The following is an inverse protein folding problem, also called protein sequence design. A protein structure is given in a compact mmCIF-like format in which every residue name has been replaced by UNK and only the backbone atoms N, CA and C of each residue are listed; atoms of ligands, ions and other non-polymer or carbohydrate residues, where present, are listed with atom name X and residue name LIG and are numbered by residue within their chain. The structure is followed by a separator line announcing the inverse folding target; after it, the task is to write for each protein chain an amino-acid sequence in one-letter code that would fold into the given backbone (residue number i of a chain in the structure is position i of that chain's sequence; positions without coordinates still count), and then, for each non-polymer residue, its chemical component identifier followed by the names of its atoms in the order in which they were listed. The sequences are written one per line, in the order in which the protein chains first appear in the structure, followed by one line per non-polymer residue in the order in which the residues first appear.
data_IF_408994982922
#
_entry.id   IF_408994982922
#
_cell.length_a   1.000
_cell.length_b   1.000
_cell.length_c   1.000
_cell.angle_alpha   90.00
_cell.angle_beta   90.00
_cell.angle_gamma   90.00
#
_symmetry.space_group_name_H-M   'P 1'
#
loop_
_entity.id
_entity.type
_entity.pdbx_description
1 polymer ?
#
# COMPACT_ATOMS: atom_id res chain seq x y z
N UNK A 1 55.72 16.98 26.98
CA UNK A 1 55.42 15.63 26.70
C UNK A 1 54.41 15.79 26.68
N UNK A 2 53.56 15.45 26.12
CA UNK A 2 51.95 15.31 25.91
C UNK A 2 51.74 13.61 26.01
N UNK A 3 50.95 13.10 27.39
CA UNK A 3 50.49 11.75 26.87
C UNK A 3 49.46 11.12 26.47
N UNK A 4 49.69 10.61 25.79
CA UNK A 4 48.50 9.86 24.34
C UNK A 4 48.23 9.00 25.65
N UNK A 5 46.76 9.99 25.97
CA UNK A 5 45.79 8.64 26.50
C UNK A 5 45.33 7.71 25.62
N UNK A 6 45.70 6.16 25.92
CA UNK A 6 45.91 5.16 25.05
C UNK A 6 44.31 4.78 25.96
N UNK A 7 43.45 5.08 24.90
CA UNK A 7 42.08 4.34 25.03
C UNK A 7 41.73 3.06 25.31
N UNK A 8 41.41 2.45 26.65
CA UNK A 8 41.73 0.98 26.79
C UNK A 8 41.04 0.07 25.94
N UNK A 9 41.83 -1.29 25.45
CA UNK A 9 40.51 -2.19 24.54
C UNK A 9 39.77 -2.36 25.37
N UNK A 10 39.00 -2.84 26.31
CA UNK A 10 37.73 -2.52 26.78
C UNK A 10 36.64 -1.20 26.84
N UNK A 11 37.34 -0.33 26.67
CA UNK A 11 36.38 1.05 26.37
C UNK A 11 36.20 0.55 24.80
N UNK A 12 37.02 0.60 23.73
CA UNK A 12 36.89 0.47 22.49
C UNK A 12 36.02 -0.91 21.96
N UNK A 13 35.45 -1.60 23.14
CA UNK A 13 34.36 -2.98 22.96
C UNK A 13 33.46 -2.69 23.24
N UNK A 14 33.33 -1.69 23.89
CA UNK A 14 32.25 -1.05 24.56
C UNK A 14 31.35 0.09 23.82
N UNK A 15 32.27 1.02 22.69
CA UNK A 15 32.10 1.46 22.07
C UNK A 15 31.48 0.79 20.91
N UNK A 16 32.65 0.27 20.60
CA UNK A 16 31.88 -0.54 19.36
C UNK A 16 30.37 -1.45 19.55
N UNK A 17 29.78 -1.91 20.73
CA UNK A 17 29.02 -2.86 21.05
C UNK A 17 27.72 -1.20 21.20
N UNK A 18 27.37 -0.23 21.57
CA UNK A 18 26.83 0.66 21.70
C UNK A 18 26.72 1.24 20.37
N UNK A 19 27.98 1.44 19.47
CA UNK A 19 27.22 1.58 17.80
C UNK A 19 26.84 0.65 17.45
N UNK A 20 26.56 -0.37 17.44
CA UNK A 20 26.29 -1.56 17.08
C UNK A 20 24.60 -1.62 17.62
N UNK A 21 24.93 -1.58 18.61
CA UNK A 21 22.86 -1.44 19.33
C UNK A 21 22.16 -0.24 18.71
N UNK A 22 22.98 0.59 18.89
CA UNK A 22 22.35 2.00 18.47
C UNK A 22 21.97 1.84 16.75
N UNK A 23 22.66 1.48 16.03
CA UNK A 23 22.35 1.29 14.37
C UNK A 23 21.35 -0.10 14.70
N UNK A 24 21.25 -1.24 14.74
CA UNK A 24 20.19 -2.11 15.33
C UNK A 24 18.72 -1.13 15.64
N UNK A 25 18.90 -0.70 16.72
CA UNK A 25 17.98 -0.08 16.57
C UNK A 25 16.96 1.23 15.80
N UNK A 26 17.87 1.93 14.94
CA UNK A 26 17.59 2.64 14.05
C UNK A 26 17.34 1.64 12.78
N UNK A 27 17.65 0.84 12.42
CA UNK A 27 17.22 -0.18 11.14
C UNK A 27 15.53 -0.40 11.89
N UNK A 28 15.68 -1.26 13.14
CA UNK A 28 14.44 -1.69 13.67
C UNK A 28 12.88 -1.02 13.67
N UNK A 29 13.53 0.80 13.66
CA UNK A 29 12.71 2.04 13.92
C UNK A 29 12.20 2.04 12.55
N UNK A 30 12.68 1.71 11.41
CA UNK A 30 12.36 2.25 10.13
C UNK A 30 11.10 1.43 9.86
N UNK A 31 10.84 -0.15 9.97
CA UNK A 31 10.05 -0.42 10.06
C UNK A 31 8.90 -0.60 10.77
N UNK A 32 8.99 0.21 12.03
CA UNK A 32 7.60 0.51 12.38
C UNK A 32 6.91 1.47 11.63
N UNK A 33 7.39 2.60 11.26
CA UNK A 33 6.94 3.22 10.52
C UNK A 33 6.28 3.63 9.22
N UNK A 34 6.30 1.97 8.70
CA UNK A 34 5.85 1.69 7.77
C UNK A 34 4.21 1.29 7.57
N UNK A 35 3.98 0.18 9.14
CA UNK A 35 3.06 0.18 9.00
C UNK A 35 2.20 0.80 9.88
N UNK A 36 2.44 2.56 9.81
CA UNK A 36 1.46 3.45 10.95
C UNK A 36 0.87 3.82 9.50
N UNK A 37 1.63 4.10 8.10
CA UNK A 37 0.95 4.41 6.97
C UNK A 37 -0.61 4.76 6.32
N UNK A 38 -1.30 2.97 6.30
CA UNK A 38 -2.58 2.88 6.38
C UNK A 38 -3.65 3.15 7.46
N UNK A 39 -3.25 2.48 8.55
CA UNK A 39 -4.58 3.18 9.74
C UNK A 39 -4.11 4.92 9.96
N UNK A 40 -2.96 5.75 9.16
CA UNK A 40 -3.51 7.15 9.17
C UNK A 40 -3.95 7.42 8.54
N UNK A 41 -4.46 6.90 7.24
CA UNK A 41 -4.74 7.47 5.97
C UNK A 41 -6.25 6.86 6.10
N UNK A 42 -6.21 5.31 6.38
CA UNK A 42 -7.79 4.52 5.83
C UNK A 42 -8.44 4.24 7.78
N UNK A 43 -9.68 3.61 7.58
CA UNK A 43 -10.12 3.72 8.41
C UNK A 43 -10.41 1.54 8.88
N UNK A 44 -8.83 1.11 9.01
CA UNK A 44 -8.59 -0.20 8.12
C UNK A 44 -10.16 -1.18 8.65
N UNK A 45 -10.93 -1.08 9.84
CA UNK A 45 -12.09 -1.92 10.65
C UNK A 45 -13.27 -1.72 9.82
N UNK A 46 -12.89 -0.73 8.88
CA UNK A 46 -14.59 -0.31 8.15
C UNK A 46 -14.19 -0.75 6.62
N UNK A 47 -15.24 -1.02 5.90
CA UNK A 47 -15.52 -1.42 4.46
C UNK A 47 -16.60 -0.35 3.82
N UNK A 48 -16.29 -0.49 2.73
CA UNK A 48 -17.32 0.53 1.63
C UNK A 48 -16.90 0.13 0.42
N UNK A 49 -17.89 0.21 -0.73
CA UNK A 49 -17.77 -0.76 -1.87
C UNK A 49 -17.72 1.10 -2.61
N UNK A 50 -16.89 1.04 -3.87
CA UNK A 50 -16.64 1.64 -5.49
C UNK A 50 -17.44 0.79 -6.36
N UNK A 51 -17.69 1.05 -7.18
CA UNK A 51 -18.27 0.90 -8.39
C UNK A 51 -18.27 1.74 -9.90
N UNK A 52 -16.89 1.25 -10.87
CA UNK A 52 -17.03 2.07 -11.85
C UNK A 52 -15.69 1.77 -12.91
N UNK A 53 -15.01 2.82 -13.87
CA UNK A 53 -13.94 2.25 -14.51
C UNK A 53 -13.18 2.40 -14.74
N UNK A 54 -12.14 1.47 -15.09
CA UNK A 54 -10.63 1.65 -15.01
C UNK A 54 -10.31 2.90 -15.70
N UNK A 55 -9.93 3.53 -15.05
CA UNK A 55 -8.75 5.07 -15.90
C UNK A 55 -7.45 4.59 -16.12
N UNK A 56 -7.12 4.45 -14.88
CA UNK A 56 -5.84 4.05 -15.04
C UNK A 56 -5.10 2.50 -14.03
N UNK A 57 -4.09 2.00 -14.48
CA UNK A 57 -3.58 0.92 -13.92
C UNK A 57 -1.96 0.98 -13.61
N UNK A 58 -1.36 1.14 -12.57
CA UNK A 58 -0.52 1.51 -12.10
C UNK A 58 -0.03 0.55 -10.68
N UNK A 59 0.86 -0.73 -11.71
CA UNK A 59 1.82 -1.59 -10.81
C UNK A 59 2.82 -1.68 -10.39
N UNK A 60 3.31 -0.77 -8.96
CA UNK A 60 4.74 -0.41 -8.67
C UNK A 60 4.64 -0.80 -7.05
N UNK A 61 5.91 -0.21 -6.72
CA UNK A 61 6.33 -0.20 -5.37
C UNK A 61 6.33 1.12 -4.60
N UNK A 62 6.54 1.15 -3.56
CA UNK A 62 5.79 0.08 -2.39
C UNK A 62 4.41 -0.37 -2.62
N UNK A 63 3.58 1.13 -3.63
CA UNK A 63 1.59 0.53 -2.93
C UNK A 63 1.54 0.75 -4.92
N UNK A 64 0.85 -0.07 -5.47
CA UNK A 64 0.12 0.27 -6.91
C UNK A 64 -1.31 0.80 -6.68
N UNK A 65 -1.80 1.25 -7.66
CA UNK A 65 -2.85 2.02 -8.03
C UNK A 65 -3.78 1.70 -9.07
N UNK A 66 -5.28 2.20 -8.74
CA UNK A 66 -6.11 1.81 -9.55
C UNK A 66 -7.33 3.11 -9.72
N UNK A 67 -6.55 3.85 -10.17
CA UNK A 67 -7.96 4.71 -10.57
C UNK A 67 -9.03 4.68 -11.16
N UNK A 68 -9.87 4.69 -10.79
CA UNK A 68 -11.18 4.68 -11.07
C UNK A 68 -12.20 5.74 -11.29
N UNK A 69 -13.24 5.96 -12.19
CA UNK A 69 -14.07 6.71 -12.63
C UNK A 69 -15.57 5.90 -11.98
N UNK A 70 -15.99 7.32 -10.89
CA UNK A 70 -17.32 6.25 -10.64
C UNK A 70 -18.38 7.40 -10.56
N UNK A 71 -19.23 7.04 -11.33
CA UNK A 71 -20.08 7.99 -11.64
C UNK A 71 -21.43 8.55 -9.66
N UNK A 72 -21.66 9.13 -10.07
CA UNK A 72 -22.31 9.23 -8.52
C UNK A 72 -23.68 9.19 -8.86
N UNK A 73 -24.85 9.17 -8.03
CA UNK A 73 -26.30 9.31 -7.84
C UNK A 73 -26.79 10.62 -8.94
N UNK A 74 -25.68 11.51 -9.02
CA UNK A 74 -25.97 12.79 -9.52
C UNK A 74 -25.94 12.79 -10.86
N UNK A 75 -25.16 11.77 -10.80
CA UNK A 75 -24.42 11.93 -12.67
C UNK A 75 -23.18 11.93 -12.62
N UNK A 76 -22.86 13.08 -11.80
CA UNK A 76 -21.13 13.39 -11.75
C UNK A 76 -20.06 12.26 -11.53
N UNK A 77 -19.11 12.36 -12.66
CA UNK A 77 -17.78 11.57 -12.35
C UNK A 77 -17.08 12.29 -11.73
N UNK A 78 -16.62 11.08 -10.61
CA UNK A 78 -15.58 11.15 -9.32
C UNK A 78 -14.28 10.33 -9.58
N UNK A 79 -13.11 10.87 -9.62
CA UNK A 79 -12.30 9.92 -9.89
C UNK A 79 -11.49 9.52 -8.67
N UNK A 80 -11.51 8.17 -8.09
CA UNK A 80 -11.21 7.88 -6.83
C UNK A 80 -9.88 6.79 -7.21
N UNK A 81 -8.98 6.90 -6.39
CA UNK A 81 -7.72 6.26 -6.03
C UNK A 81 -7.93 5.08 -5.30
N UNK A 82 -8.10 3.94 -5.96
CA UNK A 82 -7.60 2.86 -4.90
C UNK A 82 -5.91 2.10 -4.70
N UNK A 83 -5.60 2.43 -3.38
CA UNK A 83 -4.47 2.08 -3.26
C UNK A 83 -4.53 0.63 -3.25
N UNK A 84 -3.34 0.11 -3.58
CA UNK A 84 -3.54 -1.74 -3.87
C UNK A 84 -2.06 -2.37 -3.51
N UNK A 85 -1.66 -3.44 -2.97
CA UNK A 85 -0.42 -4.08 -2.91
C UNK A 85 1.21 -3.47 -3.47
N UNK A 86 2.12 -3.84 -3.24
CA UNK A 86 3.52 -3.85 -3.94
C UNK A 86 3.34 -4.81 -4.52
N UNK A 87 3.90 -4.94 -5.59
CA UNK A 87 4.56 -5.60 -6.95
C UNK A 87 4.95 -7.12 -6.58
N UNK A 88 5.46 -7.59 -5.56
CA UNK A 88 5.19 -8.90 -4.94
C UNK A 88 4.10 -9.33 -4.22
N UNK A 89 3.67 -8.73 -3.92
CA UNK A 89 2.45 -8.98 -3.01
C UNK A 89 1.74 -9.41 -4.26
N UNK A 90 0.88 -8.52 -5.09
CA UNK A 90 0.18 -8.50 -6.42
C UNK A 90 0.94 -9.44 -6.82
N UNK A 91 1.73 -9.67 -7.69
CA UNK A 91 2.20 -10.70 -8.11
C UNK A 91 1.50 -12.16 -7.62
N UNK A 92 2.17 -12.74 -6.26
CA UNK A 92 1.91 -13.54 -5.36
C UNK A 92 0.66 -14.25 -5.65
N UNK A 93 -0.72 -12.52 -5.57
CA UNK A 93 -1.73 -12.94 -5.52
C UNK A 93 -2.47 -13.39 -7.27
N UNK A 94 -1.40 -13.47 -7.78
CA UNK A 94 -2.01 -13.98 -9.78
C UNK A 94 -2.13 -12.40 -10.47
N UNK A 95 -2.07 -11.32 -9.80
CA UNK A 95 -2.12 -9.71 -10.29
C UNK A 95 -0.75 -9.15 -11.17
N UNK A 96 -1.13 -9.30 -12.43
CA UNK A 96 0.01 -8.48 -13.21
C UNK A 96 -0.65 -7.49 -14.19
N UNK A 97 0.53 -6.89 -15.27
CA UNK A 97 -0.09 -5.20 -15.60
C UNK A 97 -1.23 -5.75 -17.20
N UNK A 98 -1.73 -7.08 -17.07
CA UNK A 98 -2.73 -7.18 -18.08
C UNK A 98 -3.66 -7.69 -17.20
N UNK A 99 -4.00 -7.65 -15.76
CA UNK A 99 -5.12 -8.19 -14.95
C UNK A 99 -6.52 -7.13 -15.20
N UNK A 100 -5.97 -5.81 -14.99
CA UNK A 100 -7.42 -4.94 -15.52
C UNK A 100 -6.49 -4.00 -16.72
N UNK A 101 -7.52 -3.65 -17.51
CA UNK A 101 -7.58 -2.80 -18.67
C UNK A 101 -8.53 -1.39 -18.67
N UNK A 102 -8.04 -0.26 -19.15
CA UNK A 102 -8.72 1.04 -19.20
C UNK A 102 -10.31 0.65 -19.66
N UNK A 103 -11.17 1.12 -19.30
CA UNK A 103 -12.58 0.91 -19.37
C UNK A 103 -13.06 -0.86 -18.73
N UNK A 104 -12.53 -1.35 -18.21
CA UNK A 104 -12.86 -2.48 -17.00
C UNK A 104 -14.02 -1.66 -16.32
N UNK A 105 -15.23 -2.35 -16.42
CA UNK A 105 -15.50 -2.52 -14.93
C UNK A 105 -14.87 -2.82 -14.12
N UNK A 106 -15.19 -2.38 -12.76
CA UNK A 106 -14.64 -2.99 -11.15
C UNK A 106 -15.65 -3.04 -10.39
N UNK A 107 -15.55 -3.64 -9.70
CA UNK A 107 -15.97 -3.42 -8.25
C UNK A 107 -14.94 -3.47 -7.12
N UNK A 108 -15.09 -2.49 -6.04
CA UNK A 108 -13.71 -2.52 -5.43
C UNK A 108 -14.36 -2.34 -4.10
N UNK A 109 -14.11 -3.54 -3.28
CA UNK A 109 -14.52 -3.58 -1.72
C UNK A 109 -13.00 -2.59 -0.87
N UNK A 110 -13.35 -1.84 -0.26
CA UNK A 110 -12.12 -1.95 0.74
C UNK A 110 -12.10 -0.68 1.59
N UNK A 111 -11.03 0.06 2.88
CA UNK A 111 -11.26 0.62 3.84
C UNK A 111 -11.50 2.09 3.75
N UNK A 112 -12.09 2.59 3.81
CA UNK A 112 -12.40 4.19 3.66
C UNK A 112 -11.24 4.89 4.31
N UNK A 113 -11.21 5.94 3.62
CA UNK A 113 -10.49 7.27 3.96
C UNK A 113 -10.53 7.63 5.31
N UNK A 114 -9.84 8.40 6.05
CA UNK A 114 -10.10 8.96 7.92
C UNK A 114 -10.94 10.35 7.13
N UNK A 115 -10.29 11.07 5.97
CA UNK A 115 -10.71 12.38 5.57
C UNK A 115 -11.90 11.91 4.70
N UNK A 116 -13.29 12.39 5.00
CA UNK A 116 -14.41 12.09 3.91
C UNK A 116 -14.69 12.65 2.72
N UNK A 117 -13.63 13.62 2.40
CA UNK A 117 -13.29 14.73 1.21
C UNK A 117 -12.85 13.83 0.52
N UNK A 118 -11.84 12.75 1.27
CA UNK A 118 -10.62 12.27 0.00
C UNK A 118 -11.28 11.09 -0.69
N UNK A 119 -11.22 11.46 -2.27
CA UNK A 119 -11.79 10.19 -3.10
C UNK A 119 -11.13 9.18 -3.19
N UNK A 120 -10.50 8.03 -2.20
CA UNK A 120 -9.22 6.93 -1.77
C UNK A 120 -10.24 6.12 -1.41
N UNK A 121 -9.77 4.62 -1.85
CA UNK A 121 -10.07 3.81 -1.04
C UNK A 121 -9.05 2.84 -0.50
N UNK A 122 -8.55 1.98 0.23
CA UNK A 122 -7.59 1.07 0.53
C UNK A 122 -8.04 -0.41 -0.11
N UNK A 123 -7.31 -1.14 -1.25
CA UNK A 123 -8.25 -1.96 -1.66
C UNK A 123 -8.42 -3.26 -0.56
N UNK A 124 -9.16 -4.32 -0.52
CA UNK A 124 -9.63 -5.48 0.10
C UNK A 124 -9.89 -6.28 -0.74
N UNK A 125 -10.55 -6.12 -2.20
CA UNK A 125 -10.97 -6.98 -3.03
C UNK A 125 -11.23 -6.59 -4.65
N UNK A 126 -10.98 -7.18 -5.34
CA UNK A 126 -11.79 -6.37 -6.88
C UNK A 126 -12.34 -7.87 -7.07
N UNK A 127 -12.99 -6.63 -8.02
CA UNK A 127 -14.32 -7.67 -8.86
C UNK A 127 -14.27 -6.91 -10.52
N UNK A 128 -13.95 -7.67 -11.42
CA UNK A 128 -14.29 -7.66 -12.94
C UNK A 128 -15.09 -8.43 -13.15
N UNK A 129 -16.35 -7.92 -13.10
CA UNK A 129 -17.45 -9.00 -13.86
C UNK A 129 -17.11 -9.48 -15.21
N UNK A 130 -17.88 -10.82 -15.24
CA UNK A 130 -17.60 -11.46 -17.10
C UNK A 130 -17.88 -10.60 -17.44
N UNK A 131 -17.54 -10.29 -19.05
CA UNK A 131 -17.99 -10.23 -20.34
C UNK A 131 -17.85 -10.98 -21.31
N UNK A 132 -18.22 -10.66 -22.67
CA UNK A 132 -18.42 -11.73 -23.31
C UNK A 132 -16.97 -12.25 -23.89
N UNK A 133 -15.80 -11.54 -23.91
CA UNK A 133 -14.67 -12.37 -24.06
C UNK A 133 -13.91 -12.21 -23.02
N UNK A 134 -14.11 -12.24 -21.69
CA UNK A 134 -13.10 -12.32 -20.74
C UNK A 134 -13.90 -13.09 -19.44
N UNK A 135 -13.64 -14.33 -18.67
CA UNK A 135 -14.66 -14.59 -17.69
C UNK A 135 -14.73 -13.34 -16.49
N UNK A 136 -14.76 -13.68 -15.05
CA UNK A 136 -14.97 -12.87 -14.54
C UNK A 136 -13.40 -13.09 -13.78
N UNK A 137 -12.89 -11.89 -12.83
CA UNK A 137 -11.77 -12.05 -11.68
C UNK A 137 -12.36 -11.59 -10.58
N UNK A 138 -11.48 -12.18 -10.01
CA UNK A 138 -11.92 -12.09 -8.42
C UNK A 138 -10.50 -12.14 -7.70
N UNK A 139 -10.20 -10.97 -7.34
CA UNK A 139 -8.83 -10.76 -6.02
C UNK A 139 -9.49 -10.06 -4.20
N UNK A 140 -8.87 -11.10 -3.20
CA UNK A 140 -9.19 -10.36 -2.41
C UNK A 140 -8.38 -11.14 -1.48
N UNK A 141 -7.60 -10.07 -0.35
CA UNK A 141 -6.52 -9.81 0.56
C UNK A 141 -6.27 -8.65 1.52
N UNK A 142 -5.28 -8.81 2.05
CA UNK A 142 -4.83 -7.63 2.87
C UNK A 142 -3.61 -7.23 2.39
N UNK A 143 -3.77 -5.41 2.07
CA UNK A 143 -2.47 -4.84 1.30
C UNK A 143 -1.58 -4.85 2.78
N UNK A 144 -0.93 -4.93 2.57
CA UNK A 144 0.79 -5.12 4.25
C UNK A 144 1.66 -3.92 3.21
#
# INVERSE_FOLDING_TARGET
MAEVSTISEENRMKFKMALFTVLVALICSVAAYAHHSFAGTYIEDKLMTIEGKVAEFNIRNPHSFISVEVTGKDGKVTRWGAEWGGVTQLSQGGVNRFTLKIGDKIVIDGAPPRDSTDAKILVRKVVRPATATSPEYVWQGRVQ
#
